data_IF_638479011371
#
_entry.id   IF_638479011371
#
_cell.length_a   1.000
_cell.length_b   1.000
_cell.length_c   1.000
_cell.angle_alpha   90.00
_cell.angle_beta   90.00
_cell.angle_gamma   90.00
#
_symmetry.space_group_name_H-M   'P 1'
#
loop_
_entity.id
_entity.type
_entity.pdbx_description
1 polymer ?
#
# COMPACT_ATOMS: atom_id res chain seq x y z
N UNK A 1 -16.46 1.53 -16.53
CA UNK A 1 -17.92 1.79 -15.70
C UNK A 1 -18.42 3.10 -16.81
N UNK A 2 -19.86 3.37 -16.58
CA UNK A 2 -20.60 3.90 -17.39
C UNK A 2 -21.43 4.39 -16.19
N UNK A 3 -21.05 5.94 -16.10
CA UNK A 3 -22.23 6.78 -15.09
C UNK A 3 -22.97 7.18 -16.28
N UNK A 4 -24.67 7.94 -15.67
CA UNK A 4 -25.52 8.56 -16.22
C UNK A 4 -25.49 9.75 -14.84
N UNK A 5 -25.42 11.09 -15.22
CA UNK A 5 -25.53 11.91 -14.37
C UNK A 5 -26.82 13.06 -14.52
N UNK A 6 -27.35 13.59 -13.38
CA UNK A 6 -28.76 14.42 -13.55
C UNK A 6 -28.06 15.23 -12.31
N UNK A 7 -28.78 16.51 -12.88
CA UNK A 7 -28.62 17.77 -11.44
C UNK A 7 -29.46 17.58 -10.43
N UNK A 8 -29.29 17.18 -9.24
CA UNK A 8 -30.40 17.21 -8.30
C UNK A 8 -30.27 18.42 -7.32
N UNK A 9 -31.41 19.21 -6.38
CA UNK A 9 -31.12 19.75 -4.93
C UNK A 9 -30.13 19.23 -3.99
N UNK A 10 -29.06 20.18 -3.76
CA UNK A 10 -28.05 19.44 -2.89
C UNK A 10 -29.20 20.41 -1.23
N UNK A 11 -28.86 19.47 -0.18
CA UNK A 11 -29.25 20.07 1.13
C UNK A 11 -28.43 21.11 1.44
N UNK A 12 -28.60 22.17 2.14
CA UNK A 12 -27.50 23.53 2.52
C UNK A 12 -27.28 23.26 3.70
N UNK A 13 -27.76 22.10 4.25
CA UNK A 13 -27.16 21.74 5.73
C UNK A 13 -26.96 20.55 6.36
N UNK A 14 -25.97 19.92 5.62
CA UNK A 14 -25.49 18.35 5.83
C UNK A 14 -24.24 17.96 6.52
N UNK A 15 -23.84 17.34 7.39
CA UNK A 15 -22.64 16.80 7.81
C UNK A 15 -22.12 15.53 6.98
N UNK A 16 -21.19 15.57 6.45
CA UNK A 16 -20.78 13.82 6.38
C UNK A 16 -19.33 13.30 6.77
N UNK A 17 -19.19 12.71 6.97
CA UNK A 17 -17.88 12.08 7.11
C UNK A 17 -17.41 11.05 6.29
N UNK A 18 -15.98 11.93 6.04
CA UNK A 18 -15.44 11.92 5.01
C UNK A 18 -14.27 10.51 5.44
N UNK A 19 -13.31 9.29 4.93
CA UNK A 19 -12.66 8.93 5.85
C UNK A 19 -11.55 9.40 5.30
N UNK A 20 -10.43 8.46 5.77
CA UNK A 20 -9.31 9.13 5.98
C UNK A 20 -8.63 9.55 4.51
N UNK A 21 -7.26 10.53 4.48
CA UNK A 21 -6.26 10.15 3.38
C UNK A 21 -5.80 8.91 3.24
N UNK A 22 -5.94 8.58 1.80
CA UNK A 22 -5.32 6.91 1.28
C UNK A 22 -3.91 7.07 2.01
N UNK A 23 -3.36 8.22 1.82
CA UNK A 23 -1.48 8.59 1.50
C UNK A 23 -1.30 8.42 2.08
N UNK A 24 -1.94 9.74 3.24
CA UNK A 24 -1.60 9.58 4.38
C UNK A 24 -1.63 8.11 5.45
N UNK A 25 -2.60 7.54 5.41
CA UNK A 25 -3.01 5.98 5.62
C UNK A 25 -2.03 5.54 5.76
N UNK A 26 -1.51 5.32 4.51
CA UNK A 26 -0.69 4.28 4.00
C UNK A 26 0.75 4.74 4.64
N UNK A 27 1.01 5.58 4.96
CA UNK A 27 2.64 5.97 5.40
C UNK A 27 2.37 5.71 7.05
N UNK A 28 1.32 6.28 7.68
CA UNK A 28 0.95 5.78 8.99
C UNK A 28 1.14 4.76 9.32
N UNK A 29 0.49 3.86 8.44
CA UNK A 29 0.56 2.50 8.63
C UNK A 29 1.75 1.70 8.68
N UNK A 30 3.17 2.10 7.54
CA UNK A 30 4.31 1.63 7.63
C UNK A 30 4.77 1.99 9.02
N UNK A 31 4.75 3.42 9.15
CA UNK A 31 5.44 3.83 10.59
C UNK A 31 4.83 3.13 11.98
N UNK A 32 3.51 2.72 12.14
CA UNK A 32 3.04 1.77 12.65
C UNK A 32 3.26 0.35 12.85
N UNK A 33 4.17 -0.01 11.85
CA UNK A 33 4.37 -1.18 11.87
C UNK A 33 6.20 -0.89 12.51
N UNK A 34 7.17 0.04 12.05
CA UNK A 34 7.71 -0.05 12.42
C UNK A 34 8.10 0.68 14.46
N UNK A 35 6.76 1.10 14.39
CA UNK A 35 6.45 2.13 16.05
C UNK A 35 5.59 1.48 16.46
N UNK A 36 5.19 0.38 17.19
CA UNK A 36 4.08 -0.35 17.02
C UNK A 36 2.93 0.18 18.13
N UNK A 37 3.65 1.68 18.80
CA UNK A 37 2.80 2.29 19.48
C UNK A 37 2.09 3.13 19.32
N UNK A 38 2.65 3.60 17.91
CA UNK A 38 1.50 4.41 17.04
C UNK A 38 0.35 4.21 16.93
N UNK A 39 -0.73 5.02 17.54
CA UNK A 39 -2.20 5.33 17.13
C UNK A 39 -3.03 5.93 15.93
N UNK A 40 -3.61 5.42 15.49
CA UNK A 40 -4.32 6.05 13.67
C UNK A 40 -5.58 5.72 13.65
N UNK A 41 -6.26 7.01 13.88
CA UNK A 41 -8.04 7.58 13.64
C UNK A 41 -7.86 7.72 12.34
N UNK A 42 -8.95 7.56 11.85
CA UNK A 42 -9.72 7.70 10.63
C UNK A 42 -8.49 7.36 9.77
N UNK A 43 -8.67 6.20 9.37
CA UNK A 43 -8.10 5.43 8.79
C UNK A 43 -8.95 5.30 7.26
N UNK A 44 -8.38 5.48 6.38
CA UNK A 44 -8.72 5.36 4.64
C UNK A 44 -9.23 3.93 4.74
N UNK A 45 -10.62 4.10 4.16
CA UNK A 45 -11.34 2.46 3.96
C UNK A 45 -10.97 2.29 2.00
N UNK A 46 -9.80 2.85 1.43
CA UNK A 46 -9.66 2.71 0.40
C UNK A 46 -9.18 1.10 0.29
N UNK A 47 -8.96 0.77 -0.99
CA UNK A 47 -8.45 -0.99 -1.38
C UNK A 47 -7.00 -0.60 -0.95
N UNK A 48 -6.25 0.08 -1.34
CA UNK A 48 -4.58 0.34 -1.35
C UNK A 48 -4.46 0.39 0.14
N UNK A 49 -5.28 1.09 1.34
CA UNK A 49 -5.02 1.07 2.39
C UNK A 49 -5.47 -0.32 3.21
N UNK A 50 -6.17 -0.91 3.57
CA UNK A 50 -6.53 -2.42 3.52
C UNK A 50 -5.56 -3.49 3.05
N UNK A 51 -5.37 -3.20 1.76
CA UNK A 51 -4.39 -4.19 1.34
C UNK A 51 -2.69 -4.02 2.08
N UNK A 52 -2.37 -2.67 2.19
CA UNK A 52 -1.18 -2.31 2.91
C UNK A 52 -0.91 -3.02 4.46
N UNK A 53 -2.51 -2.88 5.01
CA UNK A 53 -2.98 -3.33 6.30
C UNK A 53 -2.39 -4.72 6.58
N UNK A 54 -3.08 -5.59 5.71
CA UNK A 54 -2.98 -6.73 5.25
C UNK A 54 -1.54 -7.33 4.84
N UNK A 55 -0.65 -6.55 4.22
CA UNK A 55 0.56 -7.18 4.23
C UNK A 55 1.59 -6.89 4.72
N UNK A 56 1.51 -5.71 5.40
CA UNK A 56 1.95 -5.74 6.56
C UNK A 56 1.71 -6.71 8.16
N UNK A 57 0.73 -6.94 8.22
CA UNK A 57 0.32 -8.30 9.17
C UNK A 57 0.75 -9.61 9.03
N UNK A 58 0.85 -9.72 7.44
CA UNK A 58 1.18 -11.15 6.68
C UNK A 58 2.71 -11.93 7.35
N UNK A 59 2.32 -13.04 7.59
CA UNK A 59 3.39 -13.99 8.01
C UNK A 59 3.46 -14.79 6.71
N UNK A 60 2.94 -14.98 5.37
CA UNK A 60 2.97 -15.53 4.18
C UNK A 60 4.37 -15.43 3.37
N UNK A 61 4.90 -16.16 2.66
CA UNK A 61 5.91 -15.96 1.96
C UNK A 61 5.25 -15.58 0.66
N UNK A 62 4.18 -15.23 0.13
CA UNK A 62 3.73 -14.54 -1.04
C UNK A 62 2.57 -13.42 -0.53
N UNK A 63 2.87 -12.25 -1.14
CA UNK A 63 2.24 -11.10 -0.77
C UNK A 63 1.76 -10.62 -1.98
N UNK A 64 0.40 -10.60 -2.17
CA UNK A 64 -0.29 -9.91 -3.29
C UNK A 64 -0.91 -8.78 -3.17
N UNK A 65 -0.11 -7.57 -3.45
CA UNK A 65 -0.87 -6.44 -3.55
C UNK A 65 -1.85 -6.03 -3.95
N UNK A 66 -2.42 -7.18 -5.19
CA UNK A 66 -3.39 -6.60 -6.48
C UNK A 66 -2.92 -5.12 -7.34
N UNK A 67 -3.82 -4.03 -7.42
CA UNK A 67 -3.44 -2.88 -7.85
C UNK A 67 -2.98 -1.81 -7.41
N UNK A 68 -2.48 -2.01 -5.61
CA UNK A 68 -2.13 -1.00 -4.91
C UNK A 68 -0.81 -0.76 -5.09
N UNK A 69 -0.52 0.10 -5.92
CA UNK A 69 1.11 0.70 -6.05
C UNK A 69 1.45 1.04 -5.56
N UNK A 70 0.99 1.66 -4.44
CA UNK A 70 1.72 2.77 -3.04
C UNK A 70 1.86 1.40 -2.43
N UNK A 71 1.52 0.21 -2.01
CA UNK A 71 1.71 -0.43 -1.26
C UNK A 71 2.78 -1.43 -1.96
N UNK A 72 3.28 -1.29 -3.08
CA UNK A 72 3.73 -2.06 -3.54
C UNK A 72 5.05 -1.76 -3.11
N UNK A 73 5.60 -0.49 -3.25
CA UNK A 73 6.67 0.56 -3.79
C UNK A 73 7.12 0.54 -1.95
N UNK A 74 6.09 0.40 -1.21
CA UNK A 74 6.59 0.82 0.10
C UNK A 74 6.78 -0.73 0.65
N UNK A 75 6.50 -1.46 0.46
CA UNK A 75 6.19 -3.11 0.86
C UNK A 75 8.11 -3.74 0.47
N UNK A 76 8.08 -2.94 -0.56
CA UNK A 76 9.24 -3.48 -0.95
C UNK A 76 10.53 -2.99 0.04
N UNK A 77 10.43 -1.98 0.17
CA UNK A 77 11.31 -1.53 1.28
C UNK A 77 11.31 -1.97 2.44
N UNK A 78 9.64 -1.81 2.89
CA UNK A 78 9.78 -2.53 4.53
C UNK A 78 10.25 -3.65 4.50
N UNK A 79 9.91 -4.47 3.56
CA UNK A 79 10.92 -6.46 4.01
C UNK A 79 11.75 -5.98 3.32
N UNK A 80 12.94 -5.25 2.48
CA UNK A 80 14.03 -5.71 2.23
C UNK A 80 14.88 -5.42 3.72
N UNK A 81 14.52 -4.93 4.77
CA UNK A 81 15.37 -4.09 5.99
C UNK A 81 14.79 -5.43 6.87
N UNK A 82 13.92 -6.41 6.79
CA UNK A 82 13.50 -7.30 7.60
C UNK A 82 14.74 -8.37 7.23
N UNK A 83 15.70 -8.97 8.45
CA UNK A 83 16.88 -9.94 8.27
C UNK A 83 15.78 -11.29 8.69
N UNK A 84 16.23 -12.55 7.71
CA UNK A 84 15.88 -13.76 7.86
C UNK A 84 14.94 -13.56 6.57
N UNK A 85 14.15 -12.95 6.38
CA UNK A 85 12.64 -12.86 6.08
C UNK A 85 13.18 -13.15 3.91
N UNK A 86 12.38 -14.19 3.55
CA UNK A 86 12.26 -14.43 2.31
C UNK A 86 10.67 -14.48 1.55
N UNK A 87 10.40 -13.40 0.98
CA UNK A 87 9.06 -13.04 0.95
C UNK A 87 9.34 -13.11 -0.91
N UNK A 88 7.91 -13.53 -1.66
CA UNK A 88 7.56 -12.28 -3.19
C UNK A 88 6.75 -11.57 -2.50
N UNK A 89 6.83 -10.57 -3.17
CA UNK A 89 5.88 -9.16 -3.54
C UNK A 89 5.19 -9.32 -4.83
N UNK A 90 3.83 -9.56 -4.77
CA UNK A 90 3.32 -9.88 -6.03
C UNK A 90 2.06 -8.61 -6.56
N UNK A 91 1.52 -8.32 -7.55
CA UNK A 91 0.51 -8.22 -7.59
C UNK A 91 -0.13 -8.24 -9.44
N UNK A 92 -1.51 -7.55 -9.72
CA UNK A 92 -2.28 -7.89 -11.18
C UNK A 92 -0.96 -7.59 -12.15
N UNK A 93 -1.96 -8.13 -13.05
CA UNK A 93 -0.97 -8.05 -14.14
C UNK A 93 -0.46 -6.63 -14.80
N UNK A 94 -1.49 -5.52 -14.45
CA UNK A 94 -0.94 -4.39 -14.64
C UNK A 94 -0.13 -3.99 -13.60
N UNK A 95 0.00 -4.39 -12.55
CA UNK A 95 0.91 -4.10 -11.59
C UNK A 95 2.71 -4.26 -11.81
N UNK A 96 2.52 -5.49 -12.37
CA UNK A 96 3.83 -5.85 -13.02
C UNK A 96 4.58 -5.12 -13.89
N UNK A 97 3.68 -4.82 -14.55
CA UNK A 97 4.13 -3.64 -15.77
C UNK A 97 4.74 -2.06 -15.14
N UNK A 98 4.03 -2.05 -14.04
CA UNK A 98 4.43 -0.61 -13.22
C UNK A 98 6.09 -0.73 -12.96
N UNK A 99 6.94 0.37 -13.27
CA UNK A 99 8.19 0.39 -13.10
C UNK A 99 8.47 0.56 -11.46
N UNK A 100 9.52 0.04 -10.90
CA UNK A 100 9.78 -0.08 -9.51
C UNK A 100 11.54 -0.03 -9.60
N UNK A 101 12.34 -0.32 -10.76
CA UNK A 101 13.38 -1.13 -11.32
C UNK A 101 14.21 0.81 -10.00
N UNK A 102 14.04 1.78 -10.30
CA UNK A 102 14.60 2.70 -9.74
C UNK A 102 14.75 2.26 -8.57
N UNK A 103 13.85 1.99 -7.47
CA UNK A 103 13.62 1.90 -5.63
C UNK A 103 14.36 0.62 -6.05
N UNK A 104 13.98 -0.47 -6.52
CA UNK A 104 15.15 -1.91 -6.34
C UNK A 104 15.95 -1.45 -6.48
N UNK A 105 17.24 -0.93 -7.81
CA UNK A 105 18.11 -0.91 -7.79
C UNK A 105 18.81 -0.21 -6.41
N UNK A 106 18.17 0.95 -5.60
CA UNK A 106 18.34 1.78 -4.61
C UNK A 106 18.55 1.03 -3.46
N UNK A 107 17.95 0.00 -3.97
CA UNK A 107 18.03 -0.70 -2.41
C UNK A 107 18.59 -1.41 -2.24
N UNK A 108 19.28 -2.52 -3.32
CA UNK A 108 20.34 -3.03 -3.84
C UNK A 108 21.47 -2.56 -3.74
N UNK A 109 21.53 -1.48 -4.03
CA UNK A 109 23.15 -0.76 -3.56
C UNK A 109 22.99 0.01 -2.25
N UNK A 110 22.28 0.05 -1.44
CA UNK A 110 22.40 0.00 -0.16
C UNK A 110 22.61 -1.77 0.66
N UNK A 111 22.97 -3.15 -0.42
CA UNK A 111 23.05 -3.88 0.15
C UNK A 111 21.15 -4.88 0.82
N UNK A 112 20.80 -4.58 -0.13
CA UNK A 112 18.64 -5.21 0.17
C UNK A 112 19.81 -6.27 -1.18
N UNK A 113 18.91 -7.74 -0.72
CA UNK A 113 18.68 -8.44 -2.06
C UNK A 113 17.84 -8.66 -2.62
N UNK A 114 17.31 -8.06 -3.16
CA UNK A 114 16.28 -8.09 -4.34
C UNK A 114 16.36 -8.73 -5.47
N UNK A 115 16.18 -9.63 -6.20
CA UNK A 115 15.73 -9.99 -7.83
C UNK A 115 14.56 -10.13 -7.88
N UNK A 116 14.07 -10.14 -9.34
CA UNK A 116 12.75 -10.37 -10.25
C UNK A 116 12.95 -12.21 -10.87
N UNK A 117 11.34 -12.19 -10.64
CA UNK A 117 11.07 -14.13 -10.41
C UNK A 117 10.53 -13.80 -12.28
N UNK A 118 9.86 -12.81 -12.85
CA UNK A 118 9.47 -12.73 -14.24
C UNK A 118 9.63 -11.34 -14.86
#
# INVERSE_FOLDING_TARGET
MNLQLQKSPVATQSAIVISGSKSESNRLLLLKALHPNIQIRNLSNSDDSQVMQDALKSESKVVDIHHAGTAMRFLTAYFAIQEGREITLTGSSRMKERPIKILVDALNSLGANISYLE
#
